data_IF_151571996698
#
_entry.id   IF_151571996698
#
_cell.length_a   1.000
_cell.length_b   1.000
_cell.length_c   1.000
_cell.angle_alpha   90.00
_cell.angle_beta   90.00
_cell.angle_gamma   90.00
#
_symmetry.space_group_name_H-M   'P 1'
#
loop_
_entity.id
_entity.type
_entity.pdbx_description
1 polymer ?
#
# COMPACT_ATOMS: atom_id res chain seq x y z
N UNK A 1 -18.61 -23.10 2.46
CA UNK A 1 -17.75 -23.29 3.31
C UNK A 1 -16.78 -22.24 2.82
N UNK A 2 -17.36 -21.45 3.90
CA UNK A 2 -16.64 -20.24 3.99
C UNK A 2 -15.59 -20.42 3.72
N UNK A 3 -14.00 -20.07 3.29
CA UNK A 3 -12.62 -19.73 3.07
C UNK A 3 -12.87 -18.85 3.92
N UNK A 4 -11.90 -18.83 5.58
CA UNK A 4 -11.36 -17.68 6.16
C UNK A 4 -10.51 -17.07 5.51
N UNK A 5 -11.00 -15.95 4.68
CA UNK A 5 -9.56 -15.24 4.31
C UNK A 5 -9.37 -14.07 4.95
N UNK A 6 -7.71 -13.95 4.87
CA UNK A 6 -7.11 -12.95 5.86
C UNK A 6 -7.63 -11.55 5.52
N UNK A 7 -8.19 -10.93 6.21
CA UNK A 7 -8.66 -9.64 6.21
C UNK A 7 -7.05 -8.70 5.40
N UNK A 8 -7.58 -8.09 4.50
CA UNK A 8 -6.07 -7.31 3.45
C UNK A 8 -6.78 -5.68 4.00
N UNK A 9 -7.88 -5.78 4.25
CA UNK A 9 -7.78 -4.27 4.76
C UNK A 9 -7.38 -3.92 6.54
N UNK A 10 -7.93 -5.31 6.67
CA UNK A 10 -6.61 -4.80 8.39
C UNK A 10 -5.46 -4.13 8.38
N UNK A 11 -5.23 -3.11 9.27
CA UNK A 11 -4.17 -3.09 10.48
C UNK A 11 -3.93 -3.74 11.61
N UNK A 12 -3.09 -3.44 12.07
CA UNK A 12 -3.05 -4.10 13.81
C UNK A 12 -2.17 -3.00 14.58
N UNK A 13 -2.58 -2.21 15.32
CA UNK A 13 -2.31 -1.12 16.17
C UNK A 13 -0.96 -0.65 16.13
N UNK A 14 -0.56 0.81 16.35
CA UNK A 14 0.73 1.43 16.00
C UNK A 14 1.08 1.56 17.74
N UNK A 15 2.44 1.15 18.23
CA UNK A 15 3.06 1.76 19.04
C UNK A 15 4.95 1.85 18.41
N UNK A 16 5.23 3.00 18.52
CA UNK A 16 6.82 3.24 18.25
C UNK A 16 7.76 4.32 17.59
N UNK A 17 7.16 5.81 18.13
CA UNK A 17 8.69 6.90 17.73
C UNK A 17 9.47 6.86 16.60
N UNK A 18 9.52 8.32 16.08
CA UNK A 18 9.75 9.32 15.57
C UNK A 18 11.38 8.78 15.20
N UNK A 19 12.21 9.22 13.52
CA UNK A 19 12.84 9.21 13.33
C UNK A 19 12.95 9.84 11.99
N UNK A 20 13.50 10.88 11.96
CA UNK A 20 12.96 11.99 10.64
C UNK A 20 14.41 11.61 9.57
N UNK A 21 13.49 11.24 8.16
CA UNK A 21 14.17 11.66 7.02
C UNK A 21 14.69 10.21 5.97
N UNK A 22 14.49 9.14 6.35
CA UNK A 22 15.34 8.55 5.48
C UNK A 22 13.87 7.28 5.47
N UNK A 23 13.80 7.19 4.03
CA UNK A 23 12.53 6.74 2.95
C UNK A 23 13.46 5.09 3.51
N UNK A 24 12.64 4.38 4.38
CA UNK A 24 12.87 3.02 4.46
C UNK A 24 12.77 1.70 3.83
N UNK A 25 12.57 2.07 2.41
CA UNK A 25 12.36 1.43 1.57
C UNK A 25 13.95 1.29 0.67
N UNK A 26 14.61 2.86 0.59
CA UNK A 26 15.61 2.67 -0.08
C UNK A 26 16.67 2.10 -0.35
N UNK A 27 17.05 1.61 -1.29
CA UNK A 27 17.99 0.86 -2.13
C UNK A 27 17.36 -0.12 -2.81
N UNK A 28 15.69 -0.63 -2.83
CA UNK A 28 15.17 -1.16 -4.07
C UNK A 28 15.27 -0.51 -4.91
N UNK A 29 15.29 0.43 -5.40
CA UNK A 29 15.63 1.13 -6.91
C UNK A 29 16.45 0.36 -7.83
N UNK A 30 17.95 0.05 -6.90
CA UNK A 30 19.10 -0.31 -7.44
C UNK A 30 19.07 -1.52 -7.34
N UNK A 31 18.24 -2.76 -7.22
CA UNK A 31 18.01 -3.89 -7.34
C UNK A 31 17.83 -4.09 -8.88
N UNK A 32 18.25 -5.43 -9.04
CA UNK A 32 17.91 -5.91 -10.67
C UNK A 32 17.01 -6.41 -10.93
N UNK A 33 16.04 -5.99 -11.83
CA UNK A 33 14.92 -6.93 -12.28
C UNK A 33 15.45 -8.45 -12.72
N UNK A 34 14.22 -9.19 -11.82
CA UNK A 34 14.68 -10.48 -12.21
C UNK A 34 13.50 -11.13 -11.62
N UNK A 35 13.72 -12.51 -12.19
CA UNK A 35 12.44 -13.29 -11.61
C UNK A 35 11.53 -13.42 -10.62
N UNK A 36 10.63 -14.20 -10.19
CA UNK A 36 9.46 -13.41 -9.36
C UNK A 36 10.36 -14.81 -8.08
N UNK A 37 11.10 -15.91 -9.27
CA UNK A 37 11.84 -16.85 -7.61
C UNK A 37 13.03 -16.12 -7.08
N UNK A 38 13.59 -15.72 -7.89
CA UNK A 38 14.86 -14.62 -7.64
C UNK A 38 14.49 -13.39 -6.36
N UNK A 39 13.16 -12.66 -6.81
CA UNK A 39 12.78 -11.89 -6.01
C UNK A 39 12.47 -12.17 -4.44
N UNK A 40 11.84 -13.72 -4.18
CA UNK A 40 11.53 -14.45 -3.05
C UNK A 40 12.74 -15.23 -2.30
N UNK A 41 13.84 -15.66 -3.15
CA UNK A 41 14.72 -16.38 -2.69
C UNK A 41 14.87 -15.82 -0.86
N UNK A 42 15.53 -14.60 -0.77
CA UNK A 42 15.91 -14.36 0.65
C UNK A 42 13.94 -14.31 1.81
N UNK A 43 12.74 -14.64 1.52
CA UNK A 43 12.17 -14.68 2.09
C UNK A 43 11.83 -16.10 2.18
N UNK A 44 12.80 -16.98 1.78
CA UNK A 44 12.14 -18.22 2.21
C UNK A 44 12.45 -18.90 3.59
N UNK A 45 13.43 -17.67 4.45
CA UNK A 45 13.27 -18.08 5.60
C UNK A 45 12.15 -17.57 6.87
N UNK A 46 11.51 -17.02 6.44
CA UNK A 46 10.58 -15.41 6.83
C UNK A 46 9.45 -16.15 6.36
N UNK A 47 9.06 -16.86 5.18
CA UNK A 47 7.77 -17.20 4.99
C UNK A 47 7.60 -19.06 4.21
N UNK A 48 7.11 -19.51 5.15
CA UNK A 48 7.11 -21.31 4.63
C UNK A 48 6.49 -21.06 3.34
N UNK A 49 7.03 -22.48 2.92
CA UNK A 49 6.15 -22.48 1.30
C UNK A 49 6.51 -21.47 0.62
N UNK A 50 7.08 -20.70 0.27
CA UNK A 50 6.90 -19.08 -0.59
C UNK A 50 7.35 -19.42 -2.01
N UNK A 51 7.99 -20.39 -2.23
CA UNK A 51 8.08 -21.02 -3.43
C UNK A 51 7.26 -21.92 -4.24
N UNK A 52 5.96 -22.38 -3.38
CA UNK A 52 4.66 -23.00 -3.62
C UNK A 52 4.17 -22.14 -4.00
N UNK A 53 3.58 -20.82 -3.31
CA UNK A 53 3.04 -19.71 -3.66
C UNK A 53 3.17 -18.80 -5.07
N UNK A 54 4.85 -19.14 -4.99
CA UNK A 54 5.80 -18.36 -6.15
C UNK A 54 4.56 -18.79 -7.22
N UNK A 55 5.15 -20.75 -7.43
CA UNK A 55 4.76 -21.09 -8.17
C UNK A 55 2.77 -20.95 -8.51
N UNK A 56 1.96 -21.22 -7.98
CA UNK A 56 0.85 -20.84 -7.61
C UNK A 56 0.08 -19.41 -8.34
N UNK A 57 1.03 -18.01 -8.32
CA UNK A 57 1.20 -17.27 -8.64
C UNK A 57 1.44 -16.95 -10.04
N UNK A 58 2.39 -17.41 -10.67
CA UNK A 58 2.87 -17.76 -12.15
C UNK A 58 1.63 -18.66 -12.73
N UNK A 59 1.29 -19.18 -12.40
CA UNK A 59 0.00 -20.49 -12.82
C UNK A 59 -1.09 -19.44 -13.22
N UNK A 60 -1.79 -19.01 -11.89
CA UNK A 60 -2.64 -17.87 -11.70
C UNK A 60 -2.86 -16.91 -12.20
N UNK A 61 -1.45 -15.95 -12.67
CA UNK A 61 -1.65 -14.73 -12.98
C UNK A 61 -2.32 -14.37 -14.10
N UNK A 62 -2.67 -13.20 -14.58
CA UNK A 62 -3.07 -12.44 -15.96
C UNK A 62 -1.61 -12.56 -16.98
N UNK A 63 -0.94 -13.08 -16.96
CA UNK A 63 0.54 -13.51 -17.59
C UNK A 63 0.29 -12.64 -18.82
N UNK A 64 -0.57 -12.39 -19.79
CA UNK A 64 -0.95 -11.99 -21.08
C UNK A 64 -1.46 -10.15 -21.14
N UNK A 65 -2.04 -10.07 -19.94
CA UNK A 65 -1.93 -8.31 -19.71
C UNK A 65 -0.89 -7.55 -20.23
N UNK A 66 -0.89 -7.19 -21.20
CA UNK A 66 0.00 -5.40 -21.02
C UNK A 66 -0.66 -4.39 -20.25
N UNK A 67 0.32 -3.93 -19.78
CA UNK A 67 1.40 -3.99 -19.67
C UNK A 67 3.05 -4.74 -18.91
N UNK A 68 2.37 -5.50 -18.24
CA UNK A 68 2.94 -6.43 -17.31
C UNK A 68 3.76 -7.80 -18.06
N UNK A 69 4.70 -8.05 -17.73
CA UNK A 69 5.64 -9.44 -18.00
C UNK A 69 4.97 -10.07 -16.68
N UNK A 70 4.96 -11.66 -17.13
CA UNK A 70 4.17 -12.41 -16.34
C UNK A 70 4.75 -12.17 -14.90
N UNK A 71 6.09 -12.19 -14.58
CA UNK A 71 6.69 -12.20 -13.14
C UNK A 71 6.16 -10.91 -12.71
N UNK A 72 5.81 -9.87 -13.38
CA UNK A 72 4.78 -8.34 -12.70
C UNK A 72 3.91 -9.10 -12.31
N UNK A 73 3.40 -9.33 -13.12
CA UNK A 73 1.18 -10.05 -12.94
C UNK A 73 1.72 -11.18 -11.95
N UNK A 74 2.27 -12.00 -11.98
CA UNK A 74 2.80 -12.94 -10.63
C UNK A 74 2.83 -12.46 -9.51
N UNK A 75 3.64 -10.79 -9.46
CA UNK A 75 4.05 -10.99 -8.06
C UNK A 75 2.98 -9.91 -7.47
N UNK A 76 2.08 -8.97 -8.20
CA UNK A 76 0.85 -8.51 -7.94
C UNK A 76 -0.16 -9.90 -7.60
N UNK A 77 -0.42 -11.15 -8.24
CA UNK A 77 -0.94 -12.28 -7.69
C UNK A 77 -0.31 -12.43 -6.46
N UNK A 78 0.89 -12.80 -6.21
CA UNK A 78 1.70 -13.37 -4.68
C UNK A 78 0.87 -12.25 -3.76
N UNK A 79 1.35 -11.13 -4.18
CA UNK A 79 0.76 -10.05 -3.02
C UNK A 79 -0.39 -10.22 -2.43
N UNK A 80 -1.85 -10.53 -3.52
CA UNK A 80 -3.04 -10.60 -2.86
C UNK A 80 -3.42 -12.05 -2.56
N UNK A 81 -2.40 -12.90 -2.49
CA UNK A 81 -3.12 -14.28 -2.30
C UNK A 81 -3.88 -14.47 -0.59
N UNK A 82 -4.24 -15.29 -0.37
CA UNK A 82 -4.36 -15.53 1.03
C UNK A 82 -3.18 -15.78 1.81
N UNK A 83 -2.90 -14.92 2.65
CA UNK A 83 -1.97 -15.26 3.97
C UNK A 83 -0.23 -15.21 3.36
N UNK A 84 0.43 -14.88 4.37
CA UNK A 84 1.49 -14.34 4.31
C UNK A 84 2.35 -13.43 3.31
N UNK A 85 2.32 -13.05 2.15
CA UNK A 85 3.03 -11.97 1.67
C UNK A 85 2.69 -10.54 1.36
N UNK A 86 1.48 -9.85 1.54
CA UNK A 86 0.21 -8.60 1.98
C UNK A 86 0.73 -8.60 3.80
N UNK A 87 0.92 -9.30 4.48
CA UNK A 87 0.99 -9.22 5.73
C UNK A 87 1.96 -8.72 6.78
N UNK A 88 3.07 -10.18 6.09
CA UNK A 88 4.23 -9.98 6.53
C UNK A 88 5.44 -8.74 5.65
N UNK A 89 5.22 -8.13 4.40
CA UNK A 89 5.62 -7.13 4.27
C UNK A 89 4.67 -5.90 4.49
N UNK A 90 3.88 -5.67 4.67
CA UNK A 90 2.88 -4.51 5.65
C UNK A 90 3.80 -4.75 6.72
N UNK A 91 3.73 -5.65 7.38
CA UNK A 91 4.36 -5.22 9.08
C UNK A 91 5.90 -5.08 9.13
N UNK A 92 6.85 -5.42 8.12
CA UNK A 92 7.60 -5.09 7.97
C UNK A 92 7.96 -3.76 7.47
N UNK A 93 6.95 -3.20 6.33
CA UNK A 93 7.47 -1.50 6.03
C UNK A 93 6.70 -0.67 7.27
N UNK A 94 5.74 -1.08 7.97
CA UNK A 94 5.12 -0.39 9.30
C UNK A 94 6.10 -0.33 9.98
N UNK A 95 6.70 -1.08 10.40
CA UNK A 95 8.16 -0.85 11.38
C UNK A 95 9.32 -0.18 10.97
N UNK A 96 9.18 0.43 10.07
CA UNK A 96 10.39 1.26 9.14
C UNK A 96 11.94 0.68 9.61
N UNK A 97 11.87 -0.23 10.37
CA UNK A 97 13.60 -1.28 10.29
C UNK A 97 13.67 -1.58 8.86
N UNK A 98 15.37 -1.04 8.44
CA UNK A 98 15.38 -1.64 7.21
C UNK A 98 16.05 -2.74 7.32
N UNK A 99 16.15 -3.52 8.27
CA UNK A 99 17.13 -4.65 8.34
C UNK A 99 15.54 -5.80 8.46
N UNK A 100 14.42 -5.43 9.17
CA UNK A 100 13.56 -6.16 8.68
C UNK A 100 12.82 -6.04 7.09
N UNK A 101 13.20 -4.71 6.40
CA UNK A 101 12.92 -4.50 5.02
C UNK A 101 13.51 -4.81 4.01
N UNK A 102 15.19 -5.46 4.33
CA UNK A 102 16.48 -5.60 3.64
C UNK A 102 15.94 -6.97 2.87
N UNK A 103 15.49 -7.83 3.32
CA UNK A 103 14.65 -8.85 2.77
C UNK A 103 13.74 -8.95 1.43
N UNK A 104 13.55 -8.03 1.33
CA UNK A 104 11.75 -7.63 0.56
C UNK A 104 11.94 -6.63 -0.32
N UNK A 105 13.57 -5.94 -0.41
CA UNK A 105 13.61 -4.85 -1.05
C UNK A 105 13.89 -5.58 -2.90
N UNK A 106 14.25 -6.95 -3.06
CA UNK A 106 14.22 -7.43 -4.59
C UNK A 106 12.65 -7.79 -4.52
N UNK A 107 12.07 -7.96 -3.64
CA UNK A 107 10.66 -8.34 -4.23
C UNK A 107 9.99 -7.01 -4.59
N UNK A 108 9.89 -6.17 -3.49
CA UNK A 108 9.69 -4.60 -4.00
C UNK A 108 10.04 -3.95 -5.42
N UNK A 109 10.89 -4.34 -5.76
CA UNK A 109 11.66 -3.78 -7.09
C UNK A 109 10.56 -4.45 -8.22
N UNK A 110 10.24 -5.68 -7.78
CA UNK A 110 9.88 -6.38 -9.03
C UNK A 110 7.96 -5.87 -9.05
N UNK A 111 7.24 -5.83 -7.76
CA UNK A 111 6.38 -5.15 -6.90
C UNK A 111 5.69 -3.77 -7.33
N UNK A 112 6.81 -3.16 -7.08
CA UNK A 112 6.54 -1.37 -7.58
C UNK A 112 6.58 -1.24 -8.81
N UNK A 113 8.13 -1.85 -9.50
CA UNK A 113 8.12 -1.78 -11.15
C UNK A 113 6.51 -2.33 -11.20
N UNK A 114 5.89 -3.56 -11.24
CA UNK A 114 4.88 -3.68 -11.74
C UNK A 114 3.55 -2.39 -12.26
N UNK A 115 3.40 -2.35 -10.60
CA UNK A 115 2.49 -1.18 -10.33
C UNK A 115 2.56 0.14 -10.65
N UNK A 116 3.89 0.72 -11.04
CA UNK A 116 3.97 1.75 -12.14
C UNK A 116 3.92 1.61 -13.78
N UNK A 117 4.08 0.41 -13.92
CA UNK A 117 3.70 0.65 -15.59
C UNK A 117 1.54 0.44 -16.06
N UNK A 118 1.21 0.31 -14.67
CA UNK A 118 -0.48 0.24 -14.62
C UNK A 118 -0.87 1.66 -14.67
N UNK A 119 -1.90 2.41 -15.19
CA UNK A 119 -2.68 3.59 -15.71
C UNK A 119 -2.74 3.70 -13.72
N UNK A 120 -2.71 5.37 -13.79
CA UNK A 120 -3.36 5.54 -12.55
C UNK A 120 -4.81 6.20 -12.64
N UNK A 121 -5.21 5.69 -11.08
CA UNK A 121 -7.08 6.02 -11.57
C UNK A 121 -7.10 6.93 -10.36
N UNK A 122 -7.63 8.11 -10.52
CA UNK A 122 -8.40 9.27 -9.52
C UNK A 122 -9.36 9.19 -9.16
N UNK A 123 -9.65 9.55 -7.95
CA UNK A 123 -10.79 9.56 -7.42
C UNK A 123 -11.13 8.90 -5.71
N UNK A 124 -12.17 9.01 -5.41
CA UNK A 124 -12.14 8.83 -3.98
C UNK A 124 -12.52 7.14 -4.26
N UNK A 125 -11.52 6.74 -3.32
CA UNK A 125 -10.83 4.87 -2.72
C UNK A 125 -11.18 5.17 -1.67
N UNK A 126 -11.68 3.92 -0.93
CA UNK A 126 -12.34 3.79 0.52
C UNK A 126 -11.19 2.06 0.75
N UNK A 127 -10.63 2.47 2.31
CA UNK A 127 -10.38 1.72 2.80
C UNK A 127 -10.66 1.84 4.18
N UNK A 128 -10.73 0.21 4.67
CA UNK A 128 -11.27 -0.50 6.01
C UNK A 128 -10.30 -0.58 7.16
N UNK A 129 -10.41 0.00 7.77
CA UNK A 129 -9.33 -0.75 9.18
C UNK A 129 -9.88 -1.04 10.22
N UNK A 130 -9.69 -2.46 10.64
CA UNK A 130 -10.03 -2.99 12.28
C UNK A 130 -9.61 -2.16 13.47
N UNK A 131 -9.76 -1.49 14.34
CA UNK A 131 -9.32 -1.08 15.61
C UNK A 131 -8.91 0.86 14.85
N UNK A 132 -9.02 1.62 15.85
CA UNK A 132 -8.81 2.67 15.85
C UNK A 132 -7.23 3.04 15.93
N UNK A 133 -6.43 3.17 14.39
CA UNK A 133 -5.00 2.81 14.09
C UNK A 133 -4.29 3.92 14.67
N UNK A 134 -4.64 4.49 16.14
CA UNK A 134 -4.25 5.27 17.05
C UNK A 134 -3.13 6.27 16.31
N UNK A 135 -3.69 6.85 14.56
CA UNK A 135 -3.39 7.79 13.70
C UNK A 135 -4.42 8.58 14.15
N UNK A 136 -4.06 9.98 14.89
CA UNK A 136 -4.35 11.18 15.16
C UNK A 136 -4.12 12.15 14.08
N UNK A 137 -5.09 12.11 12.98
CA UNK A 137 -4.71 13.17 12.09
C UNK A 137 -5.03 14.51 12.65
N UNK A 138 -4.44 15.18 13.22
CA UNK A 138 -4.29 16.76 13.43
C UNK A 138 -4.94 17.16 12.40
N UNK A 139 -5.51 18.44 12.55
CA UNK A 139 -5.88 18.88 11.34
C UNK A 139 -4.60 19.81 10.46
N UNK A 140 -4.36 19.31 9.50
CA UNK A 140 -3.42 19.68 8.82
C UNK A 140 -1.65 18.85 8.42
N UNK A 141 -1.62 18.06 9.29
CA UNK A 141 -0.70 17.07 9.03
C UNK A 141 -0.62 16.11 8.18
N UNK A 142 0.79 16.29 7.13
CA UNK A 142 0.88 14.77 6.22
C UNK A 142 1.39 13.89 6.74
N UNK A 143 0.70 12.77 6.92
CA UNK A 143 0.98 11.30 7.05
C UNK A 143 1.65 10.78 6.11
N UNK A 144 2.78 10.14 5.85
CA UNK A 144 3.41 9.09 5.25
C UNK A 144 3.32 7.90 5.41
N UNK A 145 2.29 6.90 4.75
CA UNK A 145 2.06 5.77 4.61
C UNK A 145 2.97 4.69 3.70
N UNK A 146 4.09 4.34 4.85
CA UNK A 146 4.98 3.29 4.38
C UNK A 146 4.68 1.94 3.94
N UNK A 147 3.26 1.72 4.72
CA UNK A 147 2.41 0.47 3.74
C UNK A 147 2.17 0.11 2.42
N UNK A 148 1.93 -0.76 1.48
CA UNK A 148 1.06 -0.95 0.51
C UNK A 148 -0.33 -0.66 0.99
N UNK A 149 -1.23 -0.11 0.54
CA UNK A 149 -2.16 0.43 0.78
C UNK A 149 -3.36 0.08 0.11
N UNK A 150 -4.15 -0.98 0.66
CA UNK A 150 -4.96 -1.74 -0.38
C UNK A 150 -6.60 -1.14 0.19
N UNK A 151 -6.91 -0.58 -1.09
CA UNK A 151 -8.51 0.49 -0.94
C UNK A 151 -9.51 -0.44 -1.91
N UNK A 152 -10.59 -0.72 -1.80
CA UNK A 152 -11.31 -0.80 -2.84
C UNK A 152 -11.97 0.75 -3.74
N UNK A 153 -12.67 0.92 -4.66
CA UNK A 153 -13.70 1.50 -5.32
C UNK A 153 -15.39 1.10 -4.73
N UNK A 154 -15.39 -0.53 -3.86
CA UNK A 154 -16.76 -0.68 -3.57
C UNK A 154 -17.03 -0.80 -1.59
N UNK A 155 -17.77 0.21 -1.50
CA UNK A 155 -18.08 0.11 0.41
C UNK A 155 -18.41 -1.52 0.71
N UNK A 156 -18.57 -1.93 -0.22
CA UNK A 156 -19.86 -2.96 0.44
C UNK A 156 -18.39 -4.17 0.70
N UNK A 157 -17.65 -4.16 -0.34
CA UNK A 157 -16.22 -4.88 -0.30
C UNK A 157 -15.82 -4.63 1.35
N UNK A 158 -15.42 -2.99 1.18
CA UNK A 158 -15.06 -2.64 2.81
C UNK A 158 -15.55 -3.20 4.26
N UNK A 159 -16.96 -2.92 4.37
CA UNK A 159 -17.75 -2.91 4.87
C UNK A 159 -17.19 -4.94 6.21
N UNK A 160 -16.93 -5.83 4.69
CA UNK A 160 -16.83 -7.10 5.12
C UNK A 160 -15.54 -7.11 6.27
N UNK A 161 -14.93 -6.12 6.19
CA UNK A 161 -13.14 -6.00 6.44
C UNK A 161 -13.18 -5.03 8.09
N UNK A 162 -14.35 -4.89 8.17
CA UNK A 162 -14.39 -3.37 9.77
C UNK A 162 -14.16 -4.25 10.82
N UNK A 163 -15.09 -5.96 10.81
CA UNK A 163 -15.30 -6.13 12.10
C UNK A 163 -16.40 -5.52 12.81
N UNK A 164 -16.43 -5.40 14.51
CA UNK A 164 -17.06 -4.55 15.21
C UNK A 164 -17.02 -3.57 15.56
N UNK A 165 -16.06 -3.02 15.15
CA UNK A 165 -15.03 -1.74 15.45
C UNK A 165 -14.15 -1.76 14.62
N UNK A 166 -13.99 -0.16 13.89
CA UNK A 166 -13.51 -0.17 12.46
C UNK A 166 -13.44 1.18 12.45
N UNK A 167 -12.50 1.94 11.25
CA UNK A 167 -12.31 2.68 10.74
C UNK A 167 -12.48 2.63 9.32
N UNK A 168 -13.31 3.90 8.80
CA UNK A 168 -13.06 3.73 7.51
C UNK A 168 -12.38 5.19 6.67
N UNK A 169 -11.67 4.75 6.01
CA UNK A 169 -10.91 6.06 4.95
C UNK A 169 -11.48 6.47 3.67
N UNK A 170 -12.27 7.34 3.55
CA UNK A 170 -12.34 7.72 2.37
C UNK A 170 -11.27 8.73 1.83
N UNK A 171 -10.37 7.89 0.74
CA UNK A 171 -9.42 8.90 0.16
C UNK A 171 -9.51 9.49 -1.05
N UNK A 172 -9.23 10.55 -0.95
CA UNK A 172 -9.38 11.33 -2.61
C UNK A 172 -7.99 11.36 -3.04
N UNK A 173 -7.80 10.27 -4.07
CA UNK A 173 -6.82 9.53 -4.50
C UNK A 173 -6.09 9.82 -5.74
N UNK A 174 -4.81 9.97 -6.30
CA UNK A 174 -4.76 11.02 -7.53
C UNK A 174 -3.97 9.52 -8.37
N UNK A 175 -2.79 8.82 -7.55
CA UNK A 175 -2.25 7.43 -8.20
C UNK A 175 -2.21 6.06 -7.71
N UNK A 176 -3.54 6.01 -7.64
CA UNK A 176 -4.35 4.45 -7.44
C UNK A 176 -4.11 4.01 -8.12
N UNK A 177 -3.45 2.61 -8.08
CA UNK A 177 -3.38 1.18 -9.16
C UNK A 177 -4.02 0.48 -8.79
N UNK A 178 -4.96 0.27 -10.25
CA UNK A 178 -6.18 -0.69 -10.07
C UNK A 178 -5.40 -2.09 -10.57
N UNK A 179 -5.62 -3.27 -9.65
CA UNK A 179 -4.74 -4.27 -9.51
C UNK A 179 -6.08 -5.69 -9.56
N UNK A 180 -7.26 -4.86 -9.99
CA UNK A 180 -8.45 -6.06 -9.78
C UNK A 180 -8.24 -7.27 -10.77
N UNK A 181 -7.64 -7.00 -12.43
CA UNK A 181 -7.40 -8.20 -12.76
C UNK A 181 -6.17 -8.59 -12.65
N UNK A 182 -5.31 -8.42 -11.65
CA UNK A 182 -4.31 -9.12 -11.63
C UNK A 182 -4.39 -9.53 -9.69
N UNK A 183 -5.15 -9.99 -9.43
CA UNK A 183 -5.55 -9.80 -7.97
C UNK A 183 -5.73 -11.51 -8.06
N UNK A 184 -5.42 -12.16 -7.09
CA UNK A 184 -6.03 -13.64 -7.00
C UNK A 184 -7.60 -13.29 -6.07
N UNK A 185 -8.33 -12.17 -6.18
CA UNK A 185 -9.23 -12.05 -5.36
C UNK A 185 -9.69 -10.52 -6.43
N UNK A 186 -10.63 -10.73 -7.66
CA UNK A 186 -10.78 -9.90 -8.80
C UNK A 186 -12.10 -9.08 -7.60
N UNK A 187 -12.97 -9.61 -7.61
CA UNK A 187 -14.29 -9.37 -6.94
C UNK A 187 -14.37 -8.40 -6.13
N UNK A 188 -12.84 -8.24 -5.19
CA UNK A 188 -12.71 -7.16 -4.04
C UNK A 188 -12.19 -5.89 -4.86
N UNK A 189 -12.38 -5.79 -6.28
CA UNK A 189 -12.13 -4.65 -7.18
C UNK A 189 -10.76 -3.54 -6.79
N UNK A 190 -9.94 -3.97 -6.16
CA UNK A 190 -8.48 -3.89 -5.26
C UNK A 190 -7.94 -2.37 -6.30
N UNK A 191 -7.42 -1.49 -5.21
CA UNK A 191 -6.48 -0.78 -5.74
C UNK A 191 -5.78 -0.56 -4.61
N UNK A 192 -4.32 -0.46 -5.23
CA UNK A 192 -3.08 -0.15 -4.52
C UNK A 192 -2.76 1.50 -4.35
N UNK A 193 -2.73 1.95 -3.31
CA UNK A 193 -1.98 3.41 -3.11
C UNK A 193 -0.38 2.58 -2.69
N UNK A 194 0.49 3.61 -3.12
CA UNK A 194 1.92 2.89 -3.04
C UNK A 194 2.72 2.99 -1.42
N UNK A 195 3.30 2.13 -1.51
CA UNK A 195 4.51 2.47 -0.45
C UNK A 195 5.08 3.81 -0.40
N UNK A 196 4.61 4.57 0.75
CA UNK A 196 5.32 6.08 0.85
C UNK A 196 4.24 7.11 0.26
N UNK A 197 3.13 6.77 -0.06
CA UNK A 197 1.90 7.98 -0.73
C UNK A 197 2.19 8.38 1.07
N UNK A 198 1.54 10.13 0.52
CA UNK A 198 1.46 11.21 1.65
C UNK A 198 0.03 11.31 1.45
N UNK A 199 -0.66 11.44 2.67
CA UNK A 199 -1.95 11.81 2.67
C UNK A 199 -1.89 13.14 4.10
N UNK A 200 -3.28 13.62 3.85
CA UNK A 200 -3.55 14.60 4.69
C UNK A 200 -4.96 14.42 5.38
N UNK A 201 -5.75 15.07 6.41
CA UNK A 201 -7.09 15.32 6.65
C UNK A 201 -7.74 16.31 5.86
N UNK A 202 -8.52 16.11 5.39
CA UNK A 202 -9.77 17.12 4.38
C UNK A 202 -10.31 17.59 5.63
N UNK A 203 -11.00 16.63 6.62
CA UNK A 203 -11.98 16.78 7.39
C UNK A 203 -11.88 16.31 9.01
N UNK A 204 -12.48 17.01 10.35
CA UNK A 204 -12.56 16.15 11.18
C UNK A 204 -12.76 14.61 10.99
N UNK A 205 -12.42 13.76 11.62
CA UNK A 205 -13.07 12.39 12.10
C UNK A 205 -14.23 12.87 12.55
N UNK A 206 -15.18 12.00 12.02
CA UNK A 206 -16.40 11.60 12.28
C UNK A 206 -16.73 10.28 12.76
N UNK A 207 -17.74 10.36 13.91
CA UNK A 207 -17.64 9.28 14.68
C UNK A 207 -19.58 8.86 14.76
N UNK A 208 -19.53 7.47 14.47
CA UNK A 208 -20.39 6.59 14.94
C UNK A 208 -20.81 5.78 16.05
N UNK A 209 -21.36 6.48 17.25
CA UNK A 209 -21.59 5.56 18.07
C UNK A 209 -20.03 5.08 19.10
N UNK A 210 -19.16 5.54 19.09
CA UNK A 210 -17.91 5.43 19.47
C UNK A 210 -17.53 3.90 18.69
N UNK A 211 -18.23 3.58 17.58
CA UNK A 211 -17.95 1.99 17.09
C UNK A 211 -17.53 2.01 15.87
N UNK A 212 -17.89 3.21 14.77
CA UNK A 212 -17.18 3.61 13.78
C UNK A 212 -16.42 4.74 13.55
N UNK A 213 -15.23 4.75 12.53
CA UNK A 213 -15.14 6.05 12.43
C UNK A 213 -15.00 6.24 10.83
N UNK A 214 -15.51 7.71 10.39
CA UNK A 214 -15.26 8.02 8.94
C UNK A 214 -14.41 9.07 9.00
N UNK A 215 -12.74 9.12 8.41
CA UNK A 215 -11.88 10.21 7.89
C UNK A 215 -11.74 9.82 6.63
N UNK A 216 -11.68 11.49 6.35
CA UNK A 216 -11.44 11.74 4.90
C UNK A 216 -9.77 12.56 4.85
N UNK A 217 -9.67 11.51 3.81
CA UNK A 217 -8.30 11.82 3.62
C UNK A 217 -8.01 12.62 2.29
N UNK A 218 -7.11 13.57 1.69
CA UNK A 218 -6.45 13.54 0.38
C UNK A 218 -4.95 12.92 -0.19
N UNK A 219 -5.02 12.61 -1.04
CA UNK A 219 -3.38 12.15 -1.51
C UNK A 219 -2.64 13.37 -1.87
N UNK A 220 -1.48 13.81 -1.65
CA UNK A 220 -0.65 15.10 -1.45
C UNK A 220 0.32 14.73 -3.13
N UNK A 221 -0.25 15.70 -4.02
CA UNK A 221 0.23 15.98 -5.34
C UNK A 221 1.65 16.42 -5.54
N UNK A 222 2.85 15.52 -5.89
CA UNK A 222 3.67 15.52 -6.02
C UNK A 222 4.28 16.33 -7.04
N UNK A 223 3.39 16.96 -7.94
CA UNK A 223 3.64 18.27 -8.59
C UNK A 223 3.75 19.85 -7.61
N UNK A 224 2.84 19.84 -6.89
CA UNK A 224 2.54 20.98 -5.47
C UNK A 224 3.66 21.02 -4.85
N UNK A 225 4.70 20.22 -4.81
CA UNK A 225 5.91 20.23 -4.06
C UNK A 225 6.83 20.90 -4.57
N UNK A 226 6.99 20.51 -6.33
CA UNK A 226 7.88 21.48 -7.04
C UNK A 226 7.53 22.93 -7.13
N UNK A 227 6.56 22.78 -7.48
CA UNK A 227 5.83 24.33 -7.36
C UNK A 227 5.54 25.37 -5.67
N UNK A 228 5.90 24.61 -4.92
CA UNK A 228 6.02 25.30 -3.44
C UNK A 228 7.58 25.53 -3.18
N UNK A 229 8.76 24.89 -3.76
CA UNK A 229 9.96 25.03 -3.49
C UNK A 229 10.49 25.78 -3.91
N UNK A 230 9.78 26.44 -6.08
CA UNK A 230 10.37 26.95 -6.69
C UNK A 230 9.55 28.40 -6.16
N UNK A 231 8.79 28.52 -5.67
CA UNK A 231 7.68 29.80 -5.52
C UNK A 231 8.51 30.22 -3.84
N UNK A 232 9.46 29.64 -2.94
CA UNK A 232 9.80 29.66 -1.94
C UNK A 232 11.02 30.40 -2.28
N UNK A 233 11.88 29.75 -3.01
CA UNK A 233 13.28 30.27 -3.66
C UNK A 233 13.26 31.47 -4.32
N UNK A 234 12.39 31.39 -5.05
CA UNK A 234 12.42 32.66 -5.69
C UNK A 234 12.03 34.36 -4.85
N UNK A 235 10.98 33.74 -3.64
CA UNK A 235 11.12 34.80 -3.03
C UNK A 235 11.93 35.17 -1.97
N UNK A 236 13.00 34.37 -1.72
CA UNK A 236 14.40 34.72 -0.92
C UNK A 236 15.71 35.08 -2.23
N UNK A 237 15.57 35.19 -3.65
CA UNK A 237 16.05 36.05 -4.08
C UNK A 237 15.70 37.38 -4.69
N UNK A 238 14.90 37.86 -4.08
CA UNK A 238 14.03 39.60 -3.99
C UNK A 238 14.47 40.35 -3.01
N UNK A 239 15.00 39.28 -1.67
CA UNK A 239 14.62 40.10 -0.67
C UNK A 239 16.96 40.03 -0.11
N UNK A 240 17.89 40.01 -1.26
CA UNK A 240 19.15 39.97 -0.96
C UNK A 240 19.18 41.26 -2.06
#
# INVERSE_FOLDING_TARGET
MAQLQCNRYISETLEGIQDFDLNPIQGYETKPLVSLEETTAMLVGLIPDIMKYVSVAKDKCNANADPLTRDESAAIYLYTMPKCVFRLLNNALRTQDRHKIAPWLSYLKLFIGALKKLPSCNGTVWRGASLDDGIIFTDGDIHTWWTVNSCSTDLQIIELYLGDKGTVFAIDAIEAKNISAFSAFPVERELILMPGTRVWPLSKKLNFKDQYFLVHLKEEDKQRLVFKILSSNSQRRYQS
#
